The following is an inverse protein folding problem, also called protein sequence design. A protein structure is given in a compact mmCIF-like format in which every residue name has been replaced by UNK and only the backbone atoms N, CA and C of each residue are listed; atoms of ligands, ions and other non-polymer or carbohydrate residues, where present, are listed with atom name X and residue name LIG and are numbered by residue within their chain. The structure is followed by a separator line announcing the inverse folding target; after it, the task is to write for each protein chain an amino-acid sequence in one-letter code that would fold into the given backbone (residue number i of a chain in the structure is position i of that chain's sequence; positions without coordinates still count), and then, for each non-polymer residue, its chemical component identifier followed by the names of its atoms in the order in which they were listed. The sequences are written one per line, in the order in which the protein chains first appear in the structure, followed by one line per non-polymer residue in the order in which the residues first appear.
data_IF_550149264066
#
_entry.id   IF_550149264066
#
_cell.length_a   1.000
_cell.length_b   1.000
_cell.length_c   1.000
_cell.angle_alpha   90.00
_cell.angle_beta   90.00
_cell.angle_gamma   90.00
#
_symmetry.space_group_name_H-M   'P 1'
#
loop_
_entity.id
_entity.type
_entity.pdbx_description
1 polymer ?
#
# COMPACT_ATOMS: atom_id res chain seq x y z
N UNK A 1 25.20 -3.93 3.75
CA UNK A 1 24.23 -4.08 4.05
C UNK A 1 23.12 -4.07 2.56
N UNK A 2 22.68 -5.45 2.31
CA UNK A 2 21.78 -5.48 1.20
C UNK A 2 20.56 -3.99 1.11
N UNK A 3 20.69 -3.29 0.51
CA UNK A 3 19.28 -2.37 0.15
C UNK A 3 18.38 -3.08 0.29
N UNK A 4 16.70 -3.05 1.24
CA UNK A 4 15.95 -3.67 0.77
C UNK A 4 15.19 -3.09 0.05
N UNK A 5 14.72 -3.20 -1.34
CA UNK A 5 13.85 -3.02 -2.21
C UNK A 5 12.48 -2.52 -1.95
N UNK A 6 12.16 -1.94 -1.33
CA UNK A 6 10.44 -1.64 -0.83
C UNK A 6 9.84 -1.24 -2.23
N UNK A 7 8.69 -2.17 -2.01
CA UNK A 7 7.64 -2.44 -3.28
C UNK A 7 6.57 -2.13 -2.95
N UNK A 8 5.66 -1.07 -2.89
CA UNK A 8 4.26 -0.37 -2.70
C UNK A 8 3.48 -1.27 -3.26
N UNK A 9 2.14 -2.06 -3.06
CA UNK A 9 0.95 -2.39 -3.90
C UNK A 9 -0.13 -1.77 -3.19
N UNK A 10 -0.88 -1.16 -3.83
CA UNK A 10 -2.12 -0.40 -3.47
C UNK A 10 -3.34 -1.26 -3.74
N UNK A 11 -4.28 -1.85 -2.63
CA UNK A 11 -5.42 -2.24 -2.80
C UNK A 11 -6.94 -2.05 -2.14
N UNK A 12 -7.43 -1.65 -3.80
CA UNK A 12 -8.54 -0.46 -3.56
C UNK A 12 -9.74 -1.68 -3.04
N UNK A 13 -10.96 -1.30 -2.71
CA UNK A 13 -11.99 -1.81 -1.97
C UNK A 13 -13.06 -0.49 -2.23
N UNK A 14 -14.48 -1.12 -2.41
CA UNK A 14 -15.45 -0.12 -2.44
C UNK A 14 -15.60 0.58 -1.02
N UNK A 15 -15.68 -0.16 -0.41
CA UNK A 15 -15.71 0.67 1.11
C UNK A 15 -14.68 0.47 2.30
N UNK A 16 -14.79 1.82 3.03
CA UNK A 16 -13.50 2.12 3.48
C UNK A 16 -13.26 0.43 4.86
N UNK A 17 -14.58 0.04 5.21
CA UNK A 17 -14.74 -1.04 5.73
C UNK A 17 -14.00 -2.29 5.12
N UNK A 18 -14.22 -2.54 3.61
CA UNK A 18 -13.95 -3.64 3.06
C UNK A 18 -12.34 -3.85 2.69
N UNK A 19 -11.85 -2.06 2.89
CA UNK A 19 -10.16 -2.22 2.77
C UNK A 19 -9.80 -2.35 4.46
N UNK A 20 -10.34 -1.89 5.86
CA UNK A 20 -10.06 -2.69 6.71
C UNK A 20 -9.70 -4.11 7.21
N UNK A 21 -10.97 -4.92 6.56
CA UNK A 21 -11.44 -5.73 6.76
C UNK A 21 -10.34 -6.77 5.69
N UNK A 22 -9.73 -6.63 4.75
CA UNK A 22 -9.34 -7.15 3.60
C UNK A 22 -7.58 -6.90 3.88
N UNK A 23 -7.28 -5.47 4.60
CA UNK A 23 -6.49 -6.04 5.58
C UNK A 23 -5.96 -6.58 6.55
N UNK A 24 -7.02 -6.49 7.39
CA UNK A 24 -6.89 -7.50 8.44
C UNK A 24 -6.72 -8.76 8.27
N UNK A 25 -7.41 -9.12 7.25
CA UNK A 25 -7.36 -10.38 6.42
C UNK A 25 -5.90 -11.46 5.78
N UNK A 26 -5.22 -10.32 5.39
CA UNK A 26 -4.20 -10.22 4.69
C UNK A 26 -3.05 -10.46 5.62
N UNK A 27 -3.37 -9.37 6.67
CA UNK A 27 -1.94 -9.28 7.66
C UNK A 27 -2.06 -10.65 8.70
N UNK A 28 -3.24 -11.09 8.92
CA UNK A 28 -3.26 -12.35 9.28
C UNK A 28 -3.23 -13.81 8.69
N UNK A 29 -3.40 -13.91 7.60
CA UNK A 29 -2.80 -14.51 6.41
C UNK A 29 -1.12 -14.69 6.44
N UNK A 30 -0.59 -13.69 6.72
CA UNK A 30 0.74 -13.60 6.24
C UNK A 30 1.46 -13.29 7.46
N UNK A 31 1.03 -13.59 8.85
CA UNK A 31 1.18 -13.39 10.19
C UNK A 31 3.22 -13.58 10.29
N UNK A 32 3.15 -14.30 9.47
CA UNK A 32 4.69 -15.36 9.48
C UNK A 32 5.53 -14.68 8.78
N UNK A 33 5.14 -13.51 7.79
CA UNK A 33 5.80 -13.09 6.56
C UNK A 33 5.63 -11.51 7.18
N UNK A 34 5.54 -11.26 8.28
CA UNK A 34 4.63 -9.70 8.79
C UNK A 34 6.41 -8.96 8.87
N UNK A 35 6.83 -7.92 8.79
CA UNK A 35 7.91 -7.05 9.81
C UNK A 35 6.85 -5.97 10.97
N UNK A 36 5.87 -5.31 9.89
CA UNK A 36 5.21 -4.01 10.83
C UNK A 36 3.50 -4.32 9.73
N UNK A 37 2.54 -3.89 10.64
CA UNK A 37 1.35 -3.85 10.30
C UNK A 37 0.66 -1.79 10.95
N UNK A 38 0.23 -1.35 10.04
CA UNK A 38 -0.06 0.03 10.50
C UNK A 38 -1.71 0.18 10.29
N UNK A 39 -2.97 0.23 11.22
CA UNK A 39 -4.04 -0.02 10.60
C UNK A 39 -4.62 1.47 10.52
N UNK A 40 -3.85 2.99 11.54
CA UNK A 40 -4.17 3.84 11.04
C UNK A 40 -3.75 4.39 9.40
N UNK A 41 -2.78 3.71 9.14
CA UNK A 41 -2.15 4.10 7.77
C UNK A 41 -2.85 3.09 6.54
N UNK A 42 -3.95 2.07 7.46
CA UNK A 42 -4.37 1.04 6.16
C UNK A 42 -3.35 0.14 5.62
N UNK A 43 -2.11 -0.23 6.24
CA UNK A 43 -0.47 -0.60 5.50
C UNK A 43 -0.22 -1.60 6.19
N UNK A 44 0.24 -2.55 5.27
CA UNK A 44 0.60 -4.19 5.91
C UNK A 44 2.54 -4.15 5.53
N UNK A 45 3.49 -4.12 6.26
CA UNK A 45 4.96 -4.22 6.03
C UNK A 45 5.14 -5.43 6.05
N UNK A 46 5.89 -6.64 5.06
CA UNK A 46 6.58 -7.74 4.97
C UNK A 46 7.66 -7.52 4.66
N UNK A 47 8.86 -8.78 6.14
CA UNK A 47 10.25 -8.67 6.09
C UNK A 47 10.91 -8.75 4.28
N UNK A 48 10.55 -8.88 3.32
CA UNK A 48 10.76 -9.11 2.07
C UNK A 48 11.03 -7.69 1.52
N UNK A 49 10.44 -6.74 2.19
CA UNK A 49 10.25 -5.33 1.30
C UNK A 49 9.31 -5.12 1.12
N UNK A 50 8.37 -5.85 0.59
CA UNK A 50 6.81 -5.89 -0.07
C UNK A 50 5.81 -5.02 1.39
N UNK A 51 5.66 -4.11 0.76
CA UNK A 51 4.59 -3.05 1.31
C UNK A 51 2.97 -2.64 0.40
N UNK A 52 1.96 -3.20 1.82
CA UNK A 52 0.34 -2.90 1.39
C UNK A 52 -0.26 -1.99 1.63
N UNK A 53 -0.97 -1.05 0.68
CA UNK A 53 -1.35 -0.26 1.53
C UNK A 53 -2.82 -0.21 0.32
N UNK A 54 -3.87 -0.71 2.01
CA UNK A 54 -5.46 -0.73 1.67
C UNK A 54 -5.86 0.31 1.24
N UNK A 55 -6.97 1.03 0.67
CA UNK A 55 -7.64 2.00 0.29
C UNK A 55 -9.16 1.45 -0.17
N UNK A 56 -10.17 2.64 -0.45
CA UNK A 56 -11.71 2.36 -0.46
C UNK A 56 -11.69 3.98 -1.70
N UNK A 57 -12.62 2.92 -2.75
CA UNK A 57 -13.62 4.34 -3.54
C UNK A 57 -14.37 5.54 -2.98
N UNK A 58 -14.32 4.45 -1.75
CA UNK A 58 -15.72 5.71 -0.85
C UNK A 58 -15.00 6.80 0.16
N UNK A 59 -13.66 6.56 0.27
CA UNK A 59 -12.67 7.20 0.78
C UNK A 59 -12.98 9.17 0.15
N UNK A 60 -13.42 9.74 0.31
CA UNK A 60 -13.19 11.37 -0.17
C UNK A 60 -11.68 11.59 0.02
N UNK A 61 -11.18 10.70 -0.25
CA UNK A 61 -10.04 10.88 -0.70
C UNK A 61 -9.62 10.47 -1.71
N UNK A 62 -11.20 10.63 -2.51
CA UNK A 62 -10.83 10.25 -4.11
C UNK A 62 -10.06 11.46 -4.52
N UNK A 63 -8.77 11.07 -4.74
CA UNK A 63 -7.72 11.65 -5.90
C UNK A 63 -7.74 13.15 -5.49
N UNK A 64 -7.46 13.63 -4.28
CA UNK A 64 -7.16 15.05 -4.08
C UNK A 64 -6.04 15.61 -5.23
N UNK A 65 -6.41 16.74 -6.19
CA UNK A 65 -6.21 17.12 -6.87
C UNK A 65 -4.50 17.77 -6.94
N UNK A 66 -3.96 16.97 -5.95
CA UNK A 66 -2.33 16.97 -6.02
C UNK A 66 -2.37 15.52 -5.20
N UNK A 67 -2.60 14.64 -5.30
CA UNK A 67 -1.58 13.60 -5.31
C UNK A 67 -1.62 12.65 -6.23
N UNK A 68 -0.71 12.14 -7.19
CA UNK A 68 -0.82 11.55 -8.04
C UNK A 68 -1.35 10.02 -8.44
N UNK A 69 -2.61 9.79 -9.42
CA UNK A 69 -3.01 8.52 -9.55
C UNK A 69 -1.92 7.72 -9.79
N UNK A 70 -1.69 6.63 -8.51
CA UNK A 70 -0.69 5.87 -8.78
C UNK A 70 -1.09 4.85 -10.06
N UNK A 71 -2.42 4.15 -10.02
CA UNK A 71 -2.89 3.53 -11.41
C UNK A 71 -2.22 3.82 -12.52
N UNK A 72 -1.89 4.97 -12.61
CA UNK A 72 -1.27 5.23 -14.23
C UNK A 72 -0.21 4.38 -14.37
N UNK A 73 0.75 4.06 -13.54
CA UNK A 73 1.65 3.49 -13.55
C UNK A 73 2.26 1.93 -13.45
N UNK A 74 2.73 1.22 -14.60
CA UNK A 74 3.18 -0.03 -14.37
C UNK A 74 3.59 -0.10 -13.70
N UNK A 75 4.26 -1.79 -13.07
CA UNK A 75 4.64 -1.57 -11.72
C UNK A 75 6.05 -1.00 -11.65
N UNK A 76 7.01 -1.13 -12.58
CA UNK A 76 8.68 -0.40 -12.73
C UNK A 76 8.52 1.04 -12.71
N UNK A 77 7.30 1.65 -13.19
CA UNK A 77 7.21 2.89 -13.38
C UNK A 77 6.35 3.35 -11.83
N UNK A 78 5.72 2.77 -11.37
CA UNK A 78 5.45 3.16 -9.84
C UNK A 78 6.10 2.83 -8.79
N UNK A 79 7.06 2.49 -8.97
CA UNK A 79 8.42 1.94 -8.43
C UNK A 79 9.33 3.09 -8.35
N UNK A 80 9.60 3.37 -9.67
CA UNK A 80 10.69 4.53 -9.95
C UNK A 80 9.66 6.34 -9.48
N UNK A 81 8.58 6.31 -9.33
CA UNK A 81 8.00 6.99 -9.35
C UNK A 81 7.73 7.75 -7.88
N UNK A 82 7.48 6.47 -7.07
CA UNK A 82 7.19 6.01 -5.60
C UNK A 82 8.83 6.59 -4.67
N UNK A 83 9.33 5.96 -5.12
CA UNK A 83 10.75 6.22 -4.61
C UNK A 83 11.80 7.76 -4.98
N UNK A 84 11.26 8.26 -5.96
CA UNK A 84 11.37 9.67 -6.40
C UNK A 84 10.38 10.67 -5.41
N UNK A 85 9.55 10.17 -5.01
CA UNK A 85 8.70 11.29 -4.40
C UNK A 85 9.10 12.11 -2.93
N UNK A 86 9.99 11.25 -2.46
CA UNK A 86 10.56 12.01 -1.45
C UNK A 86 12.28 12.83 -1.64
N UNK A 87 12.13 13.68 -2.93
CA UNK A 87 13.21 14.53 -3.43
C UNK A 87 12.71 15.82 -4.10
#
# INVERSE_FOLDING_TARGET
MSERNNVLYLVVTETLKSAEQLMDAFAFSNMHKLSKVSRAERTVYLRDGRIFKFTSNTSKNLIGRNQRNWNIYSGKAFEEEFLNDNK
#
